data_IF_810872808202
#
_entry.id   IF_810872808202
#
_cell.length_a   1.000
_cell.length_b   1.000
_cell.length_c   1.000
_cell.angle_alpha   90.00
_cell.angle_beta   90.00
_cell.angle_gamma   90.00
#
_symmetry.space_group_name_H-M   'P 1'
#
loop_
_entity.id
_entity.type
_entity.pdbx_description
1 polymer ?
#
# COMPACT_ATOMS: atom_id res chain seq x y z
N UNK A 1 -9.38 10.31 31.03
CA UNK A 1 -8.49 10.52 30.41
C UNK A 1 -8.29 9.11 29.63
N UNK A 2 -8.49 9.15 28.49
CA UNK A 2 -8.36 7.67 27.46
C UNK A 2 -6.44 7.85 27.60
N UNK A 3 -5.85 7.07 28.38
CA UNK A 3 -4.48 6.64 27.48
C UNK A 3 -4.41 5.54 26.53
N UNK A 4 -3.22 6.13 25.58
CA UNK A 4 -2.74 5.19 24.57
C UNK A 4 -1.43 4.81 24.26
N UNK A 5 -0.78 3.66 23.81
CA UNK A 5 0.82 3.30 24.43
C UNK A 5 1.43 4.00 23.00
N UNK A 6 0.65 4.24 21.94
CA UNK A 6 0.79 4.40 20.56
C UNK A 6 -0.09 5.40 19.81
N UNK A 7 0.79 6.25 19.51
CA UNK A 7 -0.62 7.27 18.38
C UNK A 7 0.30 7.07 16.84
N UNK A 8 -0.61 6.78 15.94
CA UNK A 8 0.25 6.19 14.22
C UNK A 8 -1.34 7.49 13.21
N UNK A 9 -0.10 8.70 12.80
CA UNK A 9 -0.36 9.54 12.03
C UNK A 9 -0.51 8.90 10.81
N UNK A 10 -1.60 8.63 10.15
CA UNK A 10 -1.41 8.17 8.73
C UNK A 10 -1.59 6.66 8.52
N UNK A 11 -2.69 6.34 8.01
CA UNK A 11 -3.66 4.82 7.74
C UNK A 11 -3.02 4.99 6.59
N UNK A 12 -1.74 4.80 5.60
CA UNK A 12 -1.63 4.37 4.48
C UNK A 12 -1.12 2.94 4.70
N UNK A 13 -0.17 2.33 3.97
CA UNK A 13 0.37 0.92 3.47
C UNK A 13 1.05 0.70 4.70
N UNK A 14 2.09 1.35 4.87
CA UNK A 14 2.93 1.00 6.40
C UNK A 14 2.28 1.38 8.06
N UNK A 15 1.31 2.64 7.91
CA UNK A 15 0.44 2.69 9.34
C UNK A 15 -0.66 1.69 9.62
N UNK A 16 -1.27 1.12 8.37
CA UNK A 16 -2.40 -0.07 8.48
C UNK A 16 -1.70 -1.24 8.72
N UNK A 17 -0.83 -1.16 7.95
CA UNK A 17 0.27 -2.54 8.66
C UNK A 17 0.85 -2.65 10.24
N UNK A 18 1.57 -1.41 10.36
CA UNK A 18 1.56 -1.05 11.55
C UNK A 18 0.63 -1.29 13.03
N UNK A 19 -0.50 -0.40 12.57
CA UNK A 19 -1.97 -0.75 13.46
C UNK A 19 -2.11 -2.27 13.49
N UNK A 20 -2.20 -3.03 12.26
CA UNK A 20 -2.51 -4.35 12.64
C UNK A 20 -1.80 -5.41 13.37
N UNK A 21 -0.14 -5.02 13.31
CA UNK A 21 0.73 -5.44 14.06
C UNK A 21 0.64 -5.37 15.37
N UNK A 22 0.09 -4.34 15.51
CA UNK A 22 0.00 -3.81 17.72
C UNK A 22 -1.39 -4.46 17.80
N UNK A 23 -2.77 -4.44 17.38
CA UNK A 23 -3.93 -4.99 17.41
C UNK A 23 -3.57 -6.20 18.47
N UNK A 24 -4.34 -6.38 19.21
CA UNK A 24 -4.44 -6.75 20.67
C UNK A 24 -3.29 -6.77 21.68
N UNK A 25 -2.06 -5.87 21.48
CA UNK A 25 -0.84 -6.03 21.86
C UNK A 25 -0.61 -4.72 22.43
N UNK A 26 -1.74 -3.70 22.24
CA UNK A 26 -0.76 -1.73 22.68
C UNK A 26 -2.47 -1.10 22.20
N UNK A 27 -2.75 -0.66 23.56
CA UNK A 27 -3.64 0.72 23.18
C UNK A 27 -3.44 1.56 22.24
N UNK A 28 -3.84 1.35 20.58
CA UNK A 28 -3.36 2.30 19.66
C UNK A 28 -4.28 3.19 19.21
N UNK A 29 -4.04 5.02 19.10
CA UNK A 29 -4.65 5.35 18.52
C UNK A 29 -4.31 5.57 17.04
N UNK A 30 -5.00 5.74 16.14
CA UNK A 30 -4.79 5.91 14.65
C UNK A 30 -5.65 6.91 13.89
N UNK A 31 -5.04 8.12 13.64
CA UNK A 31 -4.77 9.15 12.65
C UNK A 31 -4.92 9.32 11.20
N UNK A 32 -6.13 9.88 10.30
CA UNK A 32 -5.80 9.81 8.96
C UNK A 32 -7.06 10.57 8.43
N UNK A 33 -6.66 11.60 7.37
CA UNK A 33 -6.73 12.15 6.61
C UNK A 33 -8.37 11.55 5.67
N UNK A 34 -8.03 10.37 4.72
CA UNK A 34 -8.56 9.52 4.39
C UNK A 34 -10.18 8.66 5.44
N UNK A 35 -10.93 9.22 4.23
CA UNK A 35 -12.37 8.63 4.66
C UNK A 35 -12.29 7.40 4.74
N UNK A 36 -13.65 6.28 5.62
CA UNK A 36 -13.08 5.02 6.00
C UNK A 36 -13.75 4.30 4.46
N UNK A 37 -14.16 4.74 3.47
CA UNK A 37 -14.65 4.59 2.28
C UNK A 37 -15.08 5.23 1.33
N UNK A 38 -15.49 5.32 -0.04
CA UNK A 38 -15.40 5.83 -1.15
C UNK A 38 -14.48 6.38 -1.42
N UNK A 39 -14.35 7.58 -3.02
CA UNK A 39 -13.63 7.80 -3.22
C UNK A 39 -13.21 9.69 -2.67
N UNK A 40 -14.10 10.40 -2.04
CA UNK A 40 -14.28 11.33 -1.23
C UNK A 40 -13.23 11.14 -0.30
N UNK A 41 -12.75 12.59 0.23
CA UNK A 41 -11.27 12.91 1.34
C UNK A 41 -10.02 12.80 0.28
N UNK A 42 -9.06 12.60 0.82
CA UNK A 42 -7.54 12.48 0.94
C UNK A 42 -7.17 11.36 -0.44
N UNK A 43 -7.06 11.48 -1.83
CA UNK A 43 -6.03 10.47 -2.21
C UNK A 43 -4.77 10.96 -2.82
N UNK A 44 -3.77 10.19 -2.99
CA UNK A 44 -2.32 10.53 -3.44
C UNK A 44 -2.66 10.24 -4.95
N UNK A 45 -2.19 11.10 -5.45
CA UNK A 45 -2.09 11.00 -7.54
C UNK A 45 -1.44 9.74 -8.10
N UNK A 46 -0.56 9.31 -7.04
CA UNK A 46 0.09 8.33 -7.25
C UNK A 46 -0.39 6.64 -7.87
N UNK A 47 -0.37 6.12 -8.41
CA UNK A 47 -0.66 4.70 -9.17
C UNK A 47 0.59 4.08 -7.67
N UNK A 48 0.10 2.17 -8.09
CA UNK A 48 0.88 1.46 -7.28
C UNK A 48 1.36 0.38 -8.02
N UNK A 49 2.53 0.15 -7.61
CA UNK A 49 3.27 -0.79 -8.21
C UNK A 49 3.80 -1.95 -6.91
N UNK A 50 3.15 -3.15 -6.72
CA UNK A 50 3.58 -4.29 -5.42
C UNK A 50 4.72 -4.90 -5.61
N UNK A 51 6.06 -4.53 -5.20
CA UNK A 51 7.14 -5.24 -5.79
C UNK A 51 6.93 -6.63 -5.41
N UNK A 52 8.05 -7.34 -5.79
CA UNK A 52 7.92 -9.07 -5.05
C UNK A 52 8.31 -9.22 -3.45
N UNK A 53 9.33 -8.06 -3.01
CA UNK A 53 9.67 -7.77 -1.83
C UNK A 53 8.15 -8.09 -0.69
N UNK A 54 7.50 -6.66 -1.22
CA UNK A 54 6.00 -6.29 -0.59
C UNK A 54 5.29 -7.38 -0.67
N UNK A 55 4.99 -8.18 -1.56
CA UNK A 55 4.27 -9.59 -1.85
C UNK A 55 4.69 -10.38 -1.12
N UNK A 56 5.78 -10.59 -0.73
CA UNK A 56 6.26 -12.11 0.13
C UNK A 56 5.75 -11.08 1.47
N UNK A 57 5.86 -10.21 2.15
CA UNK A 57 5.38 -9.39 3.44
C UNK A 57 3.81 -9.66 3.10
N UNK A 58 2.99 -9.85 2.45
CA UNK A 58 1.57 -9.63 2.46
C UNK A 58 1.05 -11.61 2.64
N UNK A 59 2.14 -12.02 2.00
CA UNK A 59 2.06 -13.66 1.93
C UNK A 59 2.24 -14.33 3.21
N UNK A 60 3.30 -13.42 3.98
CA UNK A 60 3.31 -14.10 5.53
C UNK A 60 2.75 -13.63 6.61
N UNK A 61 1.70 -12.31 5.86
CA UNK A 61 0.84 -11.87 6.60
C UNK A 61 -0.48 -12.97 6.63
N UNK A 62 -0.63 -13.93 5.55
CA UNK A 62 -1.85 -14.90 5.13
C UNK A 62 -2.93 -13.74 4.10
N UNK A 63 -2.34 -12.58 4.17
CA UNK A 63 -3.05 -11.95 3.05
C UNK A 63 -3.63 -12.24 1.67
N UNK A 64 -4.12 -11.99 0.97
CA UNK A 64 -4.49 -11.88 -0.47
C UNK A 64 -5.14 -10.68 -1.07
N UNK A 65 -4.03 -10.18 -1.84
CA UNK A 65 -5.25 -8.82 -2.51
C UNK A 65 -6.26 -9.36 -3.32
N UNK A 66 -7.32 -8.30 -2.63
CA UNK A 66 -9.00 -8.11 -3.40
C UNK A 66 -8.33 -8.10 -5.43
N UNK A 67 -9.54 -8.30 -5.67
CA UNK A 67 -9.68 -8.27 -7.26
C UNK A 67 -9.66 -6.77 -7.30
N UNK A 68 -10.23 -6.31 -7.25
CA UNK A 68 -10.82 -4.40 -6.64
C UNK A 68 -9.97 -3.37 -6.81
N UNK A 69 -8.91 -4.17 -6.51
CA UNK A 69 -7.53 -3.34 -5.82
C UNK A 69 -6.57 -3.32 -6.91
N UNK A 70 -6.79 -4.66 -7.77
CA UNK A 70 -5.97 -5.03 -8.40
C UNK A 70 -6.52 -4.03 -9.95
N UNK A 71 -4.97 -3.05 -10.49
CA UNK A 71 -5.57 -2.20 -11.58
C UNK A 71 -5.56 -2.86 -12.91
N UNK A 72 -5.87 -2.81 -13.77
CA UNK A 72 -5.29 -2.76 -15.31
C UNK A 72 -4.83 -1.63 -16.13
N UNK A 73 -3.40 -1.74 -17.15
CA UNK A 73 -2.64 -2.94 -16.98
C UNK A 73 -1.72 -3.57 -16.32
N UNK A 74 -1.53 -5.22 -16.66
CA UNK A 74 -0.52 -5.74 -15.67
C UNK A 74 0.73 -5.73 -16.39
N UNK A 75 2.01 -4.94 -15.52
CA UNK A 75 3.14 -4.92 -15.95
C UNK A 75 3.85 -6.24 -15.95
N UNK A 76 4.65 -5.89 -16.80
CA UNK A 76 5.70 -7.26 -16.62
C UNK A 76 7.39 -6.52 -17.27
N UNK A 77 7.45 -5.45 -17.71
CA UNK A 77 8.64 -4.78 -17.87
C UNK A 77 8.35 -3.48 -17.54
N UNK A 78 10.06 -2.93 -16.96
CA UNK A 78 9.80 -1.66 -16.78
C UNK A 78 11.21 -0.74 -17.88
N UNK A 79 10.48 0.19 -18.58
CA UNK A 79 11.67 1.23 -19.91
C UNK A 79 12.61 2.01 -18.31
N UNK A 80 13.68 1.41 -18.24
CA UNK A 80 15.02 2.52 -17.99
C UNK A 80 15.18 3.24 -19.07
N UNK A 81 15.53 4.53 -19.09
CA UNK A 81 16.46 5.35 -19.55
C UNK A 81 17.89 6.23 -18.78
N UNK A 82 18.54 5.60 -19.02
CA UNK A 82 19.37 6.44 -18.42
C UNK A 82 20.23 7.62 -19.78
N UNK A 83 19.78 8.80 -19.46
CA UNK A 83 19.88 9.89 -20.41
C UNK A 83 21.76 10.49 -20.27
N UNK A 84 22.46 9.85 -19.14
CA UNK A 84 24.04 10.72 -19.54
C UNK A 84 24.60 9.81 -20.23
N UNK A 85 24.43 8.18 -20.33
CA UNK A 85 25.05 7.18 -20.77
C UNK A 85 24.35 7.07 -22.43
N UNK A 86 23.14 7.93 -22.28
CA UNK A 86 22.46 8.01 -23.80
C UNK A 86 21.89 6.20 -23.94
N UNK A 87 21.63 5.73 -22.73
CA UNK A 87 21.26 3.71 -22.61
C UNK A 87 19.94 3.72 -22.45
N UNK A 88 18.77 3.01 -22.99
CA UNK A 88 17.56 2.31 -22.72
C UNK A 88 17.51 1.15 -22.70
N UNK A 89 16.78 0.20 -21.87
CA UNK A 89 16.91 -1.11 -21.83
C UNK A 89 15.29 -1.29 -21.07
N UNK A 90 14.87 -2.31 -21.22
CA UNK A 90 13.53 -3.16 -20.79
C UNK A 90 14.05 -4.26 -20.00
N UNK A 91 13.77 -4.00 -18.53
CA UNK A 91 14.07 -5.13 -17.54
C UNK A 91 12.64 -5.64 -17.03
N UNK A 92 12.59 -7.08 -17.28
CA UNK A 92 11.58 -7.54 -16.72
C UNK A 92 11.54 -7.26 -15.35
N UNK A 93 10.17 -6.92 -14.34
CA UNK A 93 9.57 -6.73 -12.99
C UNK A 93 8.56 -7.54 -12.97
N UNK A 94 8.29 -8.57 -11.67
CA UNK A 94 7.16 -9.12 -11.16
C UNK A 94 6.74 -8.03 -10.35
N UNK A 95 6.36 -6.78 -10.52
CA UNK A 95 5.47 -5.64 -10.08
C UNK A 95 3.75 -6.52 -10.32
N UNK A 96 2.75 -6.32 -9.54
CA UNK A 96 1.59 -6.51 -9.30
C UNK A 96 1.09 -4.71 -9.32
N UNK A 97 0.43 -4.05 -10.64
CA UNK A 97 -0.02 -3.22 -10.87
C UNK A 97 -1.39 -3.25 -9.77
N UNK A 98 -1.27 -1.98 -8.83
CA UNK A 98 -2.63 -1.85 -8.25
C UNK A 98 -3.27 -0.68 -8.20
N UNK A 99 -4.92 0.02 -8.44
CA UNK A 99 -5.44 1.22 -7.94
C UNK A 99 -4.45 1.72 -6.29
N UNK A 100 -4.32 2.66 -6.36
CA UNK A 100 -3.64 3.24 -5.16
C UNK A 100 -4.56 3.65 -3.67
N UNK A 101 -5.45 4.05 -4.14
CA UNK A 101 -6.88 4.20 -3.49
C UNK A 101 -7.39 3.30 -3.10
N UNK A 102 -7.53 2.32 -3.95
CA UNK A 102 -8.43 0.99 -3.03
C UNK A 102 -7.57 0.20 -2.20
N UNK A 103 -6.46 0.20 -2.43
CA UNK A 103 -5.45 -0.55 -2.27
C UNK A 103 -5.07 0.07 -0.07
N UNK A 104 -5.18 1.19 -0.35
CA UNK A 104 -4.85 2.31 0.55
C UNK A 104 -6.01 1.86 1.49
N UNK A 105 -7.48 2.13 1.42
CA UNK A 105 -8.27 1.64 1.78
C UNK A 105 -8.79 0.26 2.36
N UNK A 106 -8.41 -0.92 1.34
CA UNK A 106 -8.40 -2.08 1.60
C UNK A 106 -7.24 -2.27 2.98
N UNK A 107 -6.35 -1.48 3.01
CA UNK A 107 -4.98 -2.07 3.67
C UNK A 107 -5.95 -1.29 5.09
N UNK A 108 -6.52 -0.42 5.12
CA UNK A 108 -7.48 0.51 6.65
C UNK A 108 -8.58 -0.37 7.10
N UNK A 109 -9.15 -1.07 6.02
CA UNK A 109 -10.26 -2.24 6.48
C UNK A 109 -9.86 -3.31 7.23
N UNK A 110 -8.09 -3.44 7.22
CA UNK A 110 -7.81 -4.59 7.88
C UNK A 110 -7.97 -4.52 9.63
N UNK A 111 -7.77 -3.24 10.58
CA UNK A 111 -7.36 -2.72 11.15
C UNK A 111 -8.78 -2.44 12.23
#
# INVERSE_FOLDING_TARGET
MEHFDVAIIGLGPAGSALARKLAGKMQVIALDKKHQCGTEGFSKPCGGLLAPDAQRSFIRDGLTLPVDVIANPQIFSVKTVDVAASLTRNYQRSYININRHAFDLWMKSLI
#
